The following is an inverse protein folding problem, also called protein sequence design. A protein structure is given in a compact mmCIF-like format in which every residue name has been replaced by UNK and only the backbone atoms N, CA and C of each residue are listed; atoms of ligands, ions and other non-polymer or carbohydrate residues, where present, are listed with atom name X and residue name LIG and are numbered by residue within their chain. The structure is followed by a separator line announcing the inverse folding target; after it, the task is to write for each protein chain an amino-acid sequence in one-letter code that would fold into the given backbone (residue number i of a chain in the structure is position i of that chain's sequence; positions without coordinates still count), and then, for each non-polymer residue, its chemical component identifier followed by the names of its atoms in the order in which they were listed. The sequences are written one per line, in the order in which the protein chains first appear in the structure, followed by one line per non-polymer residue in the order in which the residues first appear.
data_IF_498282535556
#
_entry.id   IF_498282535556
#
_cell.length_a   1.000
_cell.length_b   1.000
_cell.length_c   1.000
_cell.angle_alpha   90.00
_cell.angle_beta   90.00
_cell.angle_gamma   90.00
#
_symmetry.space_group_name_H-M   'P 1'
#
loop_
_entity.id
_entity.type
_entity.pdbx_description
1 polymer ?
#
# COMPACT_ATOMS: atom_id res chain seq x y z
N UNK A 1 -27.11 15.90 12.74
CA UNK A 1 -26.17 17.14 13.89
C UNK A 1 -24.99 17.20 13.49
N UNK A 2 -24.06 16.39 13.03
CA UNK A 2 -22.50 16.56 12.85
C UNK A 2 -23.00 17.02 10.91
N UNK A 3 -23.93 16.71 10.44
CA UNK A 3 -23.81 17.31 9.02
C UNK A 3 -24.78 18.70 8.64
N UNK A 4 -25.20 19.37 9.50
CA UNK A 4 -25.21 20.59 9.55
C UNK A 4 -23.95 21.43 10.20
N UNK A 5 -22.82 21.31 9.99
CA UNK A 5 -21.07 22.34 10.21
C UNK A 5 -20.94 22.51 8.79
N UNK A 6 -20.57 23.63 7.89
CA UNK A 6 -21.09 23.44 6.55
C UNK A 6 -19.23 22.59 6.29
N UNK A 7 -17.91 22.95 6.99
CA UNK A 7 -16.91 22.37 7.20
C UNK A 7 -16.26 20.92 7.81
N UNK A 8 -17.09 20.66 8.68
CA UNK A 8 -16.63 19.38 9.67
C UNK A 8 -17.89 18.17 8.98
N UNK A 9 -19.25 18.60 8.58
CA UNK A 9 -19.77 17.81 7.75
C UNK A 9 -19.80 17.41 6.59
N UNK A 10 -19.14 18.43 5.51
CA UNK A 10 -18.73 17.88 4.22
C UNK A 10 -17.28 16.67 4.62
N UNK A 11 -16.77 17.20 5.37
CA UNK A 11 -15.33 16.78 5.72
C UNK A 11 -15.92 15.24 6.42
N UNK A 12 -16.86 14.80 7.12
CA UNK A 12 -17.32 13.94 7.75
C UNK A 12 -17.91 13.00 6.79
N UNK A 13 -18.94 13.43 5.55
CA UNK A 13 -19.37 12.73 4.52
C UNK A 13 -18.77 12.36 3.06
N UNK A 14 -17.39 13.21 2.90
CA UNK A 14 -17.10 12.57 2.02
C UNK A 14 -15.56 12.03 2.27
N UNK A 15 -15.04 11.91 3.73
CA UNK A 15 -13.67 11.70 4.07
C UNK A 15 -14.10 10.23 4.75
N UNK A 16 -14.97 10.12 5.78
CA UNK A 16 -15.68 9.38 6.87
C UNK A 16 -16.81 8.75 6.48
N UNK A 17 -17.19 9.00 6.06
CA UNK A 17 -18.98 8.42 5.26
C UNK A 17 -19.26 8.02 4.32
N UNK A 18 -19.96 7.14 3.92
CA UNK A 18 -20.13 6.70 2.43
C UNK A 18 -19.46 5.81 1.70
N UNK A 19 -17.89 5.31 2.23
CA UNK A 19 -17.27 4.43 1.37
C UNK A 19 -17.58 3.43 1.82
N UNK A 20 -16.80 2.17 1.16
CA UNK A 20 -17.07 0.67 1.22
C UNK A 20 -16.44 0.18 2.26
N UNK A 21 -17.16 -0.94 2.83
CA UNK A 21 -16.57 -1.91 3.93
C UNK A 21 -14.99 -1.70 3.93
N UNK A 22 -14.61 -1.99 2.32
CA UNK A 22 -13.41 -2.61 2.88
C UNK A 22 -12.48 -1.12 2.85
N UNK A 23 -12.33 -0.44 2.75
CA UNK A 23 -12.10 1.38 2.88
C UNK A 23 -11.22 1.26 4.34
N UNK A 24 -12.77 1.25 5.40
CA UNK A 24 -12.62 1.46 6.40
C UNK A 24 -11.61 0.22 7.33
N UNK A 25 -11.66 -1.09 6.11
CA UNK A 25 -10.76 -2.43 6.52
C UNK A 25 -9.63 -1.75 6.44
N UNK A 26 -9.20 -1.29 5.09
CA UNK A 26 -7.52 -0.72 4.94
C UNK A 26 -6.94 0.12 6.07
N UNK A 27 -8.09 1.55 6.35
CA UNK A 27 -7.58 2.20 7.56
C UNK A 27 -7.27 1.78 8.08
N UNK A 28 -7.97 0.26 9.26
CA UNK A 28 -7.66 -0.51 10.16
C UNK A 28 -6.41 -1.31 9.98
N UNK A 29 -6.53 -1.82 9.08
CA UNK A 29 -5.22 -3.06 8.90
C UNK A 29 -4.11 -1.98 9.11
N UNK A 30 -3.89 -0.72 9.27
CA UNK A 30 -2.20 -0.13 9.53
C UNK A 30 -2.30 0.29 10.53
N UNK A 31 -2.81 0.43 11.48
CA UNK A 31 -2.47 0.51 12.58
C UNK A 31 -2.66 -1.33 13.19
N UNK A 32 -3.36 -2.14 12.89
CA UNK A 32 -2.78 -3.18 13.53
C UNK A 32 -1.80 -3.91 12.59
N UNK A 33 -1.47 -3.71 11.74
CA UNK A 33 -0.14 -4.28 10.99
C UNK A 33 0.96 -3.68 11.59
N UNK A 34 0.53 -2.12 11.82
CA UNK A 34 1.57 -1.54 12.95
C UNK A 34 1.69 -2.33 14.36
N UNK A 35 0.71 -2.65 14.74
CA UNK A 35 1.39 -3.22 16.60
C UNK A 35 1.59 -4.16 16.38
N UNK A 36 1.30 -5.07 15.37
CA UNK A 36 1.58 -6.67 15.01
C UNK A 36 3.22 -6.99 15.16
N UNK A 37 3.59 -5.66 14.05
CA UNK A 37 4.81 -5.68 13.45
C UNK A 37 5.78 -5.13 14.20
N UNK A 38 5.45 -4.14 15.25
CA UNK A 38 6.60 -3.22 16.04
C UNK A 38 6.22 -3.36 17.09
N UNK A 39 5.49 -4.02 17.82
CA UNK A 39 4.71 -4.07 19.45
C UNK A 39 4.68 -5.15 20.03
N UNK A 40 4.59 -6.33 19.06
CA UNK A 40 4.98 -7.59 20.01
C UNK A 40 5.93 -8.69 19.39
N UNK A 41 6.01 -9.80 20.46
CA UNK A 41 7.49 -10.60 19.98
C UNK A 41 6.81 -11.52 18.68
N UNK A 42 6.04 -11.39 18.11
CA UNK A 42 5.77 -12.09 16.70
C UNK A 42 6.24 -11.36 15.72
N UNK A 43 6.15 -9.97 15.85
CA UNK A 43 6.26 -9.12 14.95
C UNK A 43 8.25 -8.82 15.26
N UNK A 44 8.65 -8.93 16.06
CA UNK A 44 10.14 -9.20 16.89
C UNK A 44 10.68 -10.02 15.86
N UNK A 45 10.49 -11.06 15.96
CA UNK A 45 11.03 -12.59 15.47
C UNK A 45 10.58 -12.61 13.91
N UNK A 46 9.72 -12.17 13.30
CA UNK A 46 9.61 -11.91 12.47
C UNK A 46 10.63 -10.99 11.58
N UNK A 47 10.42 -9.92 12.05
CA UNK A 47 11.79 -8.97 11.40
C UNK A 47 12.77 -9.22 11.39
N UNK A 48 13.80 -10.30 12.95
CA UNK A 48 14.72 -10.85 12.99
C UNK A 48 15.00 -11.79 12.15
N UNK A 49 14.12 -12.76 11.66
CA UNK A 49 14.11 -13.57 10.56
C UNK A 49 14.45 -12.53 8.96
N UNK A 50 13.64 -11.96 8.37
CA UNK A 50 14.17 -10.97 7.56
C UNK A 50 15.34 -9.81 7.58
N UNK A 51 16.15 -10.57 8.64
CA UNK A 51 17.32 -9.88 8.74
C UNK A 51 18.45 -10.76 8.45
N UNK A 52 18.12 -12.01 9.31
CA UNK A 52 19.58 -12.60 9.73
C UNK A 52 18.71 -14.49 9.91
N UNK A 53 18.21 -14.86 8.99
CA UNK A 53 17.36 -16.50 9.27
C UNK A 53 18.32 -17.46 9.71
N UNK A 54 19.15 -17.56 9.79
CA UNK A 54 20.19 -18.38 10.33
C UNK A 54 20.65 -18.18 11.51
N UNK A 55 20.44 -16.82 12.41
CA UNK A 55 20.83 -16.74 13.46
C UNK A 55 19.79 -16.65 14.04
N UNK A 56 18.08 -16.43 13.68
CA UNK A 56 17.06 -17.05 14.41
C UNK A 56 17.23 -18.37 14.78
N UNK A 57 17.42 -19.34 13.81
CA UNK A 57 17.47 -20.63 13.73
C UNK A 57 18.04 -21.05 15.16
N UNK A 58 19.24 -20.98 14.79
CA UNK A 58 20.09 -20.89 16.56
C UNK A 58 20.16 -20.76 17.13
N UNK A 59 19.14 -19.66 17.19
CA UNK A 59 18.08 -19.29 18.93
C UNK A 59 16.98 -20.07 18.96
N UNK A 60 16.86 -21.42 18.24
CA UNK A 60 15.95 -22.21 18.57
C UNK A 60 14.32 -21.73 17.73
N UNK A 61 14.53 -20.70 17.05
CA UNK A 61 13.04 -20.24 16.28
C UNK A 61 13.37 -20.71 14.90
N UNK A 62 12.04 -21.70 14.95
CA UNK A 62 11.51 -22.57 13.15
C UNK A 62 11.19 -21.00 12.47
N UNK A 63 12.35 -20.85 11.25
CA UNK A 63 12.39 -19.55 10.40
C UNK A 63 11.08 -20.21 9.44
N UNK A 64 10.97 -21.65 9.23
CA UNK A 64 9.81 -21.73 8.16
C UNK A 64 8.26 -21.18 8.61
N UNK A 65 8.18 -21.95 9.80
CA UNK A 65 6.84 -21.56 10.62
C UNK A 65 6.55 -20.10 10.50
N UNK A 66 8.01 -19.26 10.82
CA UNK A 66 7.41 -17.73 10.59
C UNK A 66 7.43 -17.35 9.26
N UNK A 67 7.87 -17.60 8.65
CA UNK A 67 7.64 -17.49 7.18
C UNK A 67 6.38 -17.55 6.74
N UNK A 68 5.82 -18.93 7.12
CA UNK A 68 4.21 -19.58 6.38
C UNK A 68 2.87 -18.28 7.64
N UNK A 69 3.66 -18.21 8.97
CA UNK A 69 2.78 -17.13 9.60
C UNK A 69 2.56 -16.13 8.59
N UNK A 70 3.61 -15.25 8.05
CA UNK A 70 3.88 -14.26 7.91
C UNK A 70 2.95 -13.86 6.25
N UNK A 71 3.11 -15.40 5.25
CA UNK A 71 2.49 -15.75 4.19
C UNK A 71 0.73 -15.86 4.14
N UNK A 72 0.68 -16.12 5.43
CA UNK A 72 -0.86 -16.38 5.33
C UNK A 72 -1.52 -14.99 5.89
N UNK A 73 -1.34 -14.09 7.16
CA UNK A 73 -1.19 -12.52 7.22
C UNK A 73 -1.53 -12.21 5.61
N UNK A 74 -0.57 -11.91 4.97
CA UNK A 74 -0.40 -11.43 3.60
C UNK A 74 -1.41 -11.44 2.98
N UNK A 75 -1.62 -12.78 3.15
CA UNK A 75 -2.79 -13.81 2.24
C UNK A 75 -4.57 -12.79 2.26
N UNK A 76 -4.38 -12.85 3.71
CA UNK A 76 -5.55 -12.37 4.55
C UNK A 76 -6.09 -10.87 3.75
N UNK A 77 -4.70 -10.40 4.05
CA UNK A 77 -4.65 -8.85 3.05
C UNK A 77 -4.45 -8.50 1.96
N UNK A 78 -4.36 -9.36 1.25
CA UNK A 78 -4.67 -9.48 -0.66
C UNK A 78 -6.03 -9.45 -0.75
N UNK A 79 -6.25 -10.88 -0.14
CA UNK A 79 -7.60 -11.36 0.05
C UNK A 79 -8.32 -9.87 -0.35
N UNK A 80 -8.16 -9.25 0.27
CA UNK A 80 -8.93 -8.20 0.83
C UNK A 80 -9.07 -6.94 0.00
N UNK A 81 -7.93 -6.61 -0.61
CA UNK A 81 -7.63 -6.03 -1.58
C UNK A 81 -8.04 -6.25 -3.13
N UNK A 82 -8.13 -8.07 -3.13
CA UNK A 82 -8.63 -8.38 -4.29
C UNK A 82 -10.15 -8.33 -4.60
N UNK A 83 -10.96 -8.55 -3.21
CA UNK A 83 -12.24 -7.94 -3.11
C UNK A 83 -12.83 -6.72 -3.12
N UNK A 84 -12.13 -6.23 -2.63
CA UNK A 84 -11.93 -4.22 -3.17
C UNK A 84 -12.23 -4.36 -4.59
N UNK A 85 -11.22 -4.86 -5.12
CA UNK A 85 -11.13 -4.20 -6.74
C UNK A 85 -12.30 -4.85 -7.01
N UNK A 86 -13.08 -6.16 -7.13
CA UNK A 86 -13.87 -6.74 -7.33
C UNK A 86 -15.28 -6.58 -7.44
N UNK A 87 -15.23 -5.74 -6.39
CA UNK A 87 -16.78 -5.64 -6.05
C UNK A 87 -17.04 -4.31 -5.36
N UNK A 88 -15.97 -2.94 -5.10
CA UNK A 88 -16.63 -1.69 -5.68
C UNK A 88 -15.81 -0.98 -6.49
N UNK A 89 -14.50 -1.11 -7.00
CA UNK A 89 -13.91 -0.47 -8.08
C UNK A 89 -14.58 -1.02 -9.34
N UNK A 90 -14.94 -2.25 -10.10
CA UNK A 90 -15.22 -3.09 -10.82
C UNK A 90 -16.21 -3.26 -11.29
N UNK A 91 -17.21 -3.70 -10.05
CA UNK A 91 -18.16 -4.32 -9.98
C UNK A 91 -18.37 -5.86 -10.55
N UNK A 92 -17.54 -5.89 -11.27
CA UNK A 92 -17.30 -7.67 -11.34
C UNK A 92 -16.08 -8.04 -11.49
N UNK A 93 -16.02 -9.09 -11.88
CA UNK A 93 -14.86 -9.99 -12.01
C UNK A 93 -13.78 -10.02 -13.68
N UNK A 94 -12.79 -9.73 -14.04
CA UNK A 94 -13.12 -9.35 -15.31
C UNK A 94 -10.92 -9.67 -15.49
N UNK A 95 -10.50 -10.26 -16.64
CA UNK A 95 -9.02 -10.46 -16.80
C UNK A 95 -7.99 -9.06 -16.60
N UNK A 96 -7.59 -9.01 -15.89
CA UNK A 96 -6.54 -7.64 -15.80
C UNK A 96 -6.99 -6.63 -15.28
N UNK A 97 -7.85 -6.73 -14.10
CA UNK A 97 -8.79 -5.95 -13.20
C UNK A 97 -7.65 -5.15 -12.57
N UNK A 98 -6.28 -5.45 -12.14
CA UNK A 98 -5.69 -5.12 -11.37
C UNK A 98 -5.03 -3.44 -11.88
N UNK A 99 -4.82 -3.83 -13.19
CA UNK A 99 -4.39 -2.71 -14.22
C UNK A 99 -3.23 -1.92 -13.54
N UNK A 100 -2.22 -3.27 -13.57
CA UNK A 100 -0.83 -2.84 -13.07
C UNK A 100 -0.80 -2.14 -11.41
N UNK A 101 -1.64 -2.13 -10.74
CA UNK A 101 -1.92 -1.53 -9.47
C UNK A 101 -0.85 -2.25 -8.67
N UNK A 102 -0.48 -3.66 -8.79
CA UNK A 102 0.37 -4.15 -7.86
C UNK A 102 1.89 -3.16 -7.65
N UNK A 103 2.49 -2.55 -8.79
CA UNK A 103 3.75 -1.97 -9.41
C UNK A 103 3.73 -0.81 -8.36
N UNK A 104 2.61 0.03 -8.09
CA UNK A 104 2.33 1.32 -7.80
C UNK A 104 2.33 0.55 -6.26
N UNK A 105 1.36 -0.19 -5.86
CA UNK A 105 1.72 -0.82 -4.51
C UNK A 105 2.72 -1.44 -3.71
N UNK A 106 3.72 -1.62 -4.78
CA UNK A 106 5.47 -2.16 -5.00
C UNK A 106 6.20 -0.64 -4.51
N UNK A 107 6.18 -0.02 -5.83
CA UNK A 107 6.71 1.35 -5.72
C UNK A 107 6.11 2.29 -3.87
N UNK A 108 4.80 1.96 -3.20
CA UNK A 108 4.22 2.66 -2.75
C UNK A 108 5.33 1.90 -0.93
N UNK A 109 5.63 0.68 -0.91
CA UNK A 109 6.17 0.21 -0.24
C UNK A 109 7.84 0.89 0.08
N UNK A 110 8.40 0.60 -0.99
CA UNK A 110 10.02 1.69 -1.50
C UNK A 110 9.39 2.63 -0.85
N UNK A 111 8.58 3.31 -1.18
CA UNK A 111 8.87 5.11 -0.30
C UNK A 111 8.66 4.99 0.68
N UNK A 112 7.53 4.19 0.99
CA UNK A 112 7.53 3.99 2.19
C UNK A 112 8.73 3.20 3.87
N UNK A 113 9.92 3.22 2.89
CA UNK A 113 10.81 2.66 3.87
C UNK A 113 10.34 1.69 4.41
N UNK A 114 9.36 0.50 4.28
CA UNK A 114 9.10 -0.82 4.93
C UNK A 114 8.86 -0.84 6.14
N UNK A 115 7.96 0.61 5.90
CA UNK A 115 6.96 1.04 6.92
C UNK A 115 5.80 0.93 7.42
N UNK A 116 4.74 0.49 7.60
CA UNK A 116 3.26 0.68 7.23
C UNK A 116 2.55 2.18 7.68
N UNK A 117 2.99 2.94 8.24
CA UNK A 117 2.31 4.48 8.59
C UNK A 117 2.98 5.09 6.96
N UNK A 118 4.21 5.04 6.59
CA UNK A 118 4.68 6.13 5.72
C UNK A 118 4.37 4.96 3.98
N UNK A 119 4.07 3.75 4.61
CA UNK A 119 4.00 3.69 3.08
C UNK A 119 2.08 3.86 3.16
N UNK A 120 0.80 3.82 3.74
CA UNK A 120 0.14 4.67 3.56
C UNK A 120 -0.06 5.88 3.48
N UNK A 121 1.04 6.69 4.03
CA UNK A 121 1.13 8.18 2.93
C UNK A 121 1.45 8.14 1.54
N UNK A 122 2.39 7.27 0.99
CA UNK A 122 2.66 7.17 -0.42
C UNK A 122 1.46 6.17 -0.52
N UNK A 123 0.57 5.44 -0.33
CA UNK A 123 -0.43 5.27 -1.15
C UNK A 123 -1.77 6.09 -1.33
N UNK A 124 -1.63 7.14 -0.28
CA UNK A 124 -2.69 7.75 -0.56
C UNK A 124 -2.18 9.46 -1.21
N UNK A 125 -0.86 9.25 -1.57
CA UNK A 125 -0.22 9.93 -2.51
C UNK A 125 -0.51 9.65 -3.58
N UNK A 126 -0.11 8.47 -3.79
CA UNK A 126 -1.12 7.64 -5.44
C UNK A 126 -2.54 7.25 -5.26
N UNK A 127 -3.26 7.31 -4.44
CA UNK A 127 -4.39 7.51 -4.95
C UNK A 127 -4.84 8.83 -5.31
N UNK A 128 -4.40 9.66 -4.57
CA UNK A 128 -4.51 11.44 -5.05
C UNK A 128 -4.24 11.71 -6.65
N UNK A 129 -3.12 11.15 -7.12
CA UNK A 129 -2.70 11.33 -8.40
C UNK A 129 -3.65 10.53 -9.34
N UNK A 130 -3.99 9.31 -8.64
CA UNK A 130 -5.05 8.74 -9.71
C UNK A 130 -6.58 9.29 -9.76
N UNK A 131 -6.94 9.87 -8.62
CA UNK A 131 -8.42 10.63 -8.42
C UNK A 131 -8.22 11.83 -9.56
N UNK A 132 -6.54 12.42 -9.30
CA UNK A 132 -6.23 13.75 -10.20
C UNK A 132 -6.49 13.52 -11.51
N UNK A 133 -5.79 12.75 -11.69
CA UNK A 133 -5.72 11.81 -13.25
C UNK A 133 -7.41 11.81 -14.07
N UNK A 134 -8.45 11.01 -12.87
CA UNK A 134 -9.38 10.76 -13.51
C UNK A 134 -10.15 12.24 -13.68
N UNK A 135 -10.30 13.08 -12.72
CA UNK A 135 -10.75 14.76 -12.78
C UNK A 135 -10.32 15.57 -13.72
N UNK A 136 -8.91 15.25 -14.77
CA UNK A 136 -8.40 16.39 -15.44
C UNK A 136 -8.59 15.78 -16.72
N UNK A 137 -9.02 14.76 -16.80
CA UNK A 137 -9.92 14.07 -18.03
C UNK A 137 -10.64 14.79 -18.69
N UNK A 138 -11.00 15.48 -20.06
CA UNK A 138 -12.12 16.18 -20.64
C UNK A 138 -11.91 18.06 -20.06
N UNK A 139 -10.86 18.12 -19.45
CA UNK A 139 -11.13 19.37 -18.98
C UNK A 139 -9.70 20.45 -20.02
N UNK A 140 -10.96 21.11 -20.87
CA UNK A 140 -10.40 22.01 -21.58
C UNK A 140 -9.56 23.45 -20.78
N UNK A 141 -7.92 23.37 -21.38
CA UNK A 141 -7.15 24.62 -20.83
C UNK A 141 -7.72 25.67 -21.82
N UNK A 142 -7.83 26.92 -20.91
CA UNK A 142 -8.47 27.95 -22.28
C UNK A 142 -7.43 27.92 -22.99
N UNK A 143 -5.80 27.99 -22.61
CA UNK A 143 -4.70 28.69 -23.07
C UNK A 143 -3.82 27.56 -24.32
N UNK A 144 -3.95 25.77 -23.70
CA UNK A 144 -3.69 25.24 -25.03
C UNK A 144 -4.38 24.39 -25.32
N UNK A 145 -6.25 24.06 -25.11
CA UNK A 145 -6.19 23.38 -25.57
C UNK A 145 -6.66 21.67 -24.44
N UNK A 146 -7.28 20.76 -25.43
CA UNK A 146 -7.64 19.65 -24.83
C UNK A 146 -6.27 19.02 -24.11
N UNK A 147 -5.54 18.75 -22.87
CA UNK A 147 -4.67 18.37 -22.17
C UNK A 147 -4.82 16.71 -22.85
N UNK A 148 -3.22 16.52 -23.41
CA UNK A 148 -3.19 14.63 -24.06
C UNK A 148 -3.30 13.68 -23.01
N UNK A 149 -4.65 12.86 -22.91
CA UNK A 149 -5.08 11.97 -22.18
C UNK A 149 -3.34 11.18 -21.61
N UNK A 150 -2.54 11.20 -22.80
CA UNK A 150 -1.33 9.83 -22.49
C UNK A 150 -0.53 10.59 -20.98
N UNK A 151 -0.19 12.24 -21.27
CA UNK A 151 0.33 13.02 -20.53
C UNK A 151 -0.26 12.90 -18.99
N UNK A 152 -1.29 13.49 -18.93
CA UNK A 152 -2.23 13.24 -18.01
C UNK A 152 -2.07 11.56 -17.10
N UNK A 153 -1.91 10.21 -17.59
CA UNK A 153 -1.97 9.11 -17.60
C UNK A 153 -0.75 8.88 -17.28
N UNK A 154 0.53 9.77 -17.35
CA UNK A 154 1.67 9.54 -17.07
C UNK A 154 1.93 10.10 -15.67
N UNK A 155 1.20 11.29 -15.34
CA UNK A 155 1.36 11.88 -13.56
C UNK A 155 1.43 10.58 -12.68
N UNK A 156 0.89 9.63 -12.27
CA UNK A 156 1.38 8.98 -11.27
C UNK A 156 3.16 8.09 -11.01
N UNK A 157 3.51 7.83 -12.82
CA UNK A 157 4.80 7.80 -12.96
C UNK A 157 5.91 8.88 -12.55
N UNK A 158 5.48 10.05 -13.25
CA UNK A 158 6.15 11.40 -12.81
C UNK A 158 6.42 11.35 -11.80
N UNK A 159 5.22 11.36 -10.99
CA UNK A 159 5.27 11.77 -9.51
C UNK A 159 6.52 10.04 -8.77
N UNK A 160 6.57 9.28 -9.49
CA UNK A 160 7.18 8.22 -8.79
C UNK A 160 8.41 8.36 -9.02
N UNK A 161 8.91 8.97 -10.06
CA UNK A 161 10.27 9.55 -10.22
C UNK A 161 11.03 10.07 -9.90
N UNK A 162 9.79 11.65 -9.57
CA UNK A 162 10.54 12.88 -8.67
C UNK A 162 10.61 12.67 -7.44
N UNK A 163 9.83 11.37 -6.89
CA UNK A 163 10.05 10.96 -5.13
C UNK A 163 11.33 10.09 -5.49
N UNK A 164 11.46 9.16 -6.10
CA UNK A 164 12.66 8.75 -6.20
C UNK A 164 13.80 9.62 -6.20
N UNK A 165 13.69 10.46 -7.01
CA UNK A 165 15.08 11.31 -7.46
C UNK A 165 15.44 12.53 -6.74
N UNK A 166 14.26 12.82 -5.33
CA UNK A 166 14.41 14.01 -4.73
C UNK A 166 14.40 13.48 -3.29
N UNK A 167 13.34 12.95 -2.81
CA UNK A 167 12.73 12.93 -1.17
C UNK A 167 12.63 11.60 -0.31
N UNK A 168 13.32 10.77 -1.31
CA UNK A 168 13.35 9.52 -0.99
C UNK A 168 14.72 9.06 -0.57
N UNK A 169 15.42 9.64 0.73
CA UNK A 169 16.75 8.87 1.39
C UNK A 169 16.33 7.37 1.04
N UNK A 170 17.91 6.33 1.70
CA UNK A 170 17.78 4.99 1.35
C UNK A 170 17.36 4.34 1.61
N UNK A 171 15.94 3.59 0.87
CA UNK A 171 15.24 2.35 1.63
C UNK A 171 15.88 1.49 2.08
N UNK A 172 16.21 0.79 3.18
CA UNK A 172 17.20 0.04 3.55
C UNK A 172 16.15 -1.48 3.57
N UNK A 173 16.01 -2.26 2.78
CA UNK A 173 15.40 -3.75 2.35
C UNK A 173 16.11 -4.61 3.50
N UNK A 174 15.51 -5.20 4.17
CA UNK A 174 15.35 -6.29 5.30
C UNK A 174 16.82 -7.46 4.05
N UNK A 175 17.55 -7.30 5.11
CA UNK A 175 18.48 -8.22 4.80
C UNK A 175 18.83 -9.34 3.86
N UNK A 176 17.82 -10.43 4.27
CA UNK A 176 17.20 -11.66 3.60
C UNK A 176 16.52 -11.84 2.58
N UNK A 177 15.93 -10.26 1.61
CA UNK A 177 14.72 -10.32 0.96
C UNK A 177 15.35 -11.18 -0.26
N UNK A 178 14.35 -11.79 -0.76
CA UNK A 178 14.66 -12.79 -2.10
C UNK A 178 15.44 -13.87 -2.05
N UNK A 179 16.40 -14.12 -0.42
CA UNK A 179 17.32 -15.38 -0.44
C UNK A 179 16.46 -16.71 0.11
N UNK A 180 16.55 -17.61 -0.31
CA UNK A 180 16.02 -18.34 -0.20
C UNK A 180 17.15 -19.28 1.17
N UNK A 181 16.16 -19.72 1.77
CA UNK A 181 16.92 -20.35 3.54
C UNK A 181 16.77 -21.87 3.42
N UNK A 182 17.81 -21.91 3.44
CA UNK A 182 18.25 -23.61 3.63
C UNK A 182 19.07 -23.82 4.93
N UNK A 183 18.22 -24.51 5.83
CA UNK A 183 18.45 -24.96 7.60
C UNK A 183 20.12 -25.95 6.93
N UNK A 184 20.83 -25.17 7.44
CA UNK A 184 21.76 -25.94 8.33
C UNK A 184 22.21 -27.30 8.90
N UNK A 185 22.51 -28.49 8.87
CA UNK A 185 22.01 -29.25 9.68
C UNK A 185 23.49 -29.59 10.66
#
# INVERSE_FOLDING_TARGET
ALRDIPVIGTLYSDILSGHYVFVYLAYLSVPIVFWIVFKTSFGLRLRAVGENPSAVDTAGINVFTMRYKALAINGVLIAFAGAHLSTAVNANFFREMSAGRGYLALAAMIFGKWHPKTALIACLLFGFTDALQIRLQGVELPAIGEIPVQLIQALPYILTVVLLAGFVGKAIAPNAIGQPYVKER
#
